data_IF_510697786165
#
_entry.id   IF_510697786165
#
_cell.length_a   1.000
_cell.length_b   1.000
_cell.length_c   1.000
_cell.angle_alpha   90.00
_cell.angle_beta   90.00
_cell.angle_gamma   90.00
#
_symmetry.space_group_name_H-M   'P 1'
#
loop_
_entity.id
_entity.type
_entity.pdbx_description
1 polymer ?
#
# COMPACT_ATOMS: atom_id res chain seq x y z
N UNK A 1 1.38 43.38 16.93
CA UNK A 1 2.71 42.68 15.94
C UNK A 1 3.33 41.15 16.49
N UNK A 2 4.31 41.11 17.60
CA UNK A 2 5.18 40.32 17.71
C UNK A 2 4.37 39.13 18.24
N UNK A 3 3.53 39.40 19.22
CA UNK A 3 2.55 38.53 19.74
C UNK A 3 2.27 37.51 18.85
N UNK A 4 0.89 38.40 17.66
CA UNK A 4 0.22 37.81 16.78
C UNK A 4 0.86 36.28 16.17
N UNK A 5 2.49 36.84 15.90
CA UNK A 5 3.33 35.95 15.26
C UNK A 5 3.47 34.87 16.22
N UNK A 6 3.37 35.28 17.50
CA UNK A 6 3.89 33.95 18.24
C UNK A 6 2.11 32.62 18.44
N UNK A 7 1.44 33.39 18.41
CA UNK A 7 -0.04 32.51 18.65
C UNK A 7 0.07 31.96 17.44
N UNK A 8 0.05 32.51 16.12
CA UNK A 8 0.08 31.83 14.51
C UNK A 8 1.14 30.41 14.47
N UNK A 9 2.26 30.63 15.32
CA UNK A 9 3.46 29.37 15.35
C UNK A 9 2.80 28.51 16.39
N UNK A 10 2.90 28.82 17.65
CA UNK A 10 1.68 27.55 18.36
C UNK A 10 0.98 27.09 17.76
N UNK A 11 -0.06 27.42 17.21
CA UNK A 11 -0.96 26.85 16.49
C UNK A 11 -0.81 26.16 15.57
N UNK A 12 0.46 26.58 14.00
CA UNK A 12 0.72 25.65 13.76
C UNK A 12 1.86 24.37 14.46
N UNK A 13 2.34 24.72 15.18
CA UNK A 13 2.96 23.47 15.61
C UNK A 13 1.67 22.11 16.36
N UNK A 14 0.69 22.71 16.80
CA UNK A 14 -0.59 21.70 17.66
C UNK A 14 -1.02 21.27 16.82
N UNK A 15 -0.83 21.35 15.21
CA UNK A 15 -1.58 20.76 14.18
C UNK A 15 -0.71 19.54 13.58
N UNK A 16 0.49 19.21 14.05
CA UNK A 16 1.50 18.37 13.64
C UNK A 16 0.67 16.65 13.91
N UNK A 17 0.04 16.12 13.14
CA UNK A 17 -0.63 15.02 13.67
C UNK A 17 1.01 13.52 13.97
N UNK A 18 1.03 12.74 15.34
CA UNK A 18 1.67 11.90 14.64
C UNK A 18 1.62 11.13 14.20
N UNK A 19 2.59 11.01 13.35
CA UNK A 19 2.78 10.09 12.24
C UNK A 19 3.51 8.42 13.20
N UNK A 20 2.44 7.76 12.80
CA UNK A 20 2.57 6.43 13.48
C UNK A 20 3.12 5.30 12.16
N UNK A 21 4.76 5.62 12.22
CA UNK A 21 5.77 4.45 11.44
C UNK A 21 5.39 3.24 12.28
N UNK A 22 3.89 2.13 10.45
CA UNK A 22 3.88 0.70 11.52
C UNK A 22 5.55 0.58 10.76
N UNK A 23 5.38 -0.95 11.25
CA UNK A 23 6.56 -1.54 10.93
C UNK A 23 6.60 -2.27 9.69
N UNK A 24 7.62 -2.46 8.35
CA UNK A 24 7.53 -3.43 7.40
C UNK A 24 6.77 -4.30 7.16
N UNK A 25 6.08 -5.49 6.39
CA UNK A 25 6.04 -6.87 7.01
C UNK A 25 7.12 -7.27 6.16
N UNK A 26 7.64 -8.75 7.17
CA UNK A 26 8.66 -9.32 6.80
C UNK A 26 8.44 -9.78 5.68
N UNK A 27 9.90 -9.73 4.58
CA UNK A 27 10.12 -10.16 3.54
C UNK A 27 9.47 -11.63 3.30
N UNK A 28 9.14 -11.45 1.96
CA UNK A 28 8.28 -12.49 1.49
C UNK A 28 9.04 -14.23 1.58
N UNK A 29 8.81 -15.25 2.01
CA UNK A 29 9.26 -16.13 2.38
C UNK A 29 10.15 -16.79 1.25
N UNK A 30 9.57 -17.05 0.11
CA UNK A 30 10.23 -17.38 -1.21
C UNK A 30 10.11 -15.83 -2.15
N UNK A 31 10.91 -15.30 -2.76
CA UNK A 31 11.01 -14.25 -3.67
C UNK A 31 11.42 -14.38 -4.72
N UNK A 32 11.71 -15.48 -5.41
CA UNK A 32 11.26 -16.01 -6.54
C UNK A 32 10.12 -16.28 -7.04
N UNK A 33 8.89 -17.17 -5.90
CA UNK A 33 7.82 -17.53 -6.31
C UNK A 33 7.40 -16.07 -6.25
N UNK A 34 7.37 -15.24 -5.73
CA UNK A 34 6.90 -13.62 -5.18
C UNK A 34 6.93 -12.77 -6.75
N UNK A 35 8.29 -12.97 -7.14
CA UNK A 35 8.21 -11.96 -8.44
C UNK A 35 7.45 -12.78 -9.47
N UNK A 36 7.30 -14.02 -9.83
CA UNK A 36 6.36 -14.69 -11.04
C UNK A 36 5.01 -14.57 -10.79
N UNK A 37 4.42 -14.14 -9.41
CA UNK A 37 3.41 -13.97 -9.01
C UNK A 37 2.96 -12.48 -9.09
N UNK A 38 4.08 -11.48 -9.65
CA UNK A 38 3.86 -10.07 -9.71
C UNK A 38 4.02 -9.79 -10.75
N UNK A 39 4.69 -10.95 -12.02
CA UNK A 39 4.91 -10.52 -13.35
C UNK A 39 3.26 -11.06 -13.93
N UNK A 40 2.07 -11.75 -13.22
CA UNK A 40 1.37 -12.32 -13.50
C UNK A 40 0.45 -11.57 -13.21
N UNK A 41 0.27 -11.02 -11.80
CA UNK A 41 -0.31 -9.69 -11.49
C UNK A 41 -0.54 -8.39 -12.15
N UNK A 42 0.22 -8.21 -12.72
CA UNK A 42 0.60 -6.99 -13.83
C UNK A 42 0.22 -7.03 -14.86
N UNK A 43 -0.12 -8.13 -15.48
CA UNK A 43 -0.71 -8.32 -16.46
C UNK A 43 -2.58 -8.55 -16.37
N UNK A 44 -3.13 -9.02 -15.54
CA UNK A 44 -4.04 -9.50 -15.02
C UNK A 44 -5.16 -7.76 -15.00
N UNK A 45 -6.26 -7.52 -15.15
CA UNK A 45 -6.78 -6.61 -14.91
C UNK A 45 -8.20 -6.49 -13.71
N UNK A 46 -7.98 -5.65 -12.28
CA UNK A 46 -9.19 -5.86 -11.91
C UNK A 46 -10.27 -5.57 -12.31
N UNK A 47 -11.25 -6.22 -12.36
CA UNK A 47 -12.50 -6.30 -12.59
C UNK A 47 -13.54 -5.14 -12.07
N UNK A 48 -13.49 -4.71 -10.62
CA UNK A 48 -14.07 -4.27 -9.54
C UNK A 48 -13.60 -2.91 -9.53
N UNK A 49 -12.17 -2.61 -9.95
CA UNK A 49 -11.50 -1.43 -10.19
C UNK A 49 -11.24 -0.54 -11.12
N UNK A 50 -11.17 0.43 -11.40
CA UNK A 50 -10.81 1.55 -12.60
C UNK A 50 -9.62 1.11 -13.22
N UNK A 51 -9.92 -0.10 -13.64
CA UNK A 51 -8.68 -0.54 -14.61
C UNK A 51 -7.39 -0.09 -14.34
N UNK A 52 -7.06 -1.07 -12.67
CA UNK A 52 -5.94 -0.93 -12.31
C UNK A 52 -5.32 -2.12 -12.36
N UNK A 53 -3.93 -2.81 -12.78
CA UNK A 53 -3.69 -4.09 -12.49
C UNK A 53 -3.92 -4.87 -11.27
N UNK A 54 -4.09 -6.45 -10.93
CA UNK A 54 -4.07 -7.02 -9.62
C UNK A 54 -2.88 -6.32 -9.37
N UNK A 55 -2.05 -6.39 -9.64
CA UNK A 55 -0.50 -6.02 -8.83
C UNK A 55 -0.82 -4.97 -7.69
N UNK A 56 -1.40 -3.91 -8.60
CA UNK A 56 -1.45 -2.58 -8.04
C UNK A 56 -2.44 -2.45 -6.98
N UNK A 57 -3.91 -3.09 -7.68
CA UNK A 57 -5.19 -3.09 -6.89
C UNK A 57 -5.19 -3.57 -5.35
N UNK A 58 -5.37 -2.96 -4.31
CA UNK A 58 -5.59 -3.08 -2.72
C UNK A 58 -7.27 -3.94 -2.83
N UNK A 59 -8.00 -3.97 -3.41
CA UNK A 59 -9.43 -4.52 -3.30
C UNK A 59 -9.06 -6.24 -3.14
N UNK A 60 -10.61 -6.13 -1.72
CA UNK A 60 -10.64 -7.75 -1.40
C UNK A 60 -10.07 -8.83 -2.57
N UNK A 61 -11.23 -8.45 -3.92
CA UNK A 61 -10.89 -9.23 -5.34
C UNK A 61 -9.05 -9.66 -5.42
N UNK A 62 -8.60 -8.54 -5.49
CA UNK A 62 -7.23 -8.71 -5.82
C UNK A 62 -6.28 -9.23 -5.20
N UNK A 63 -6.44 -9.56 -3.81
CA UNK A 63 -5.95 -9.88 -2.51
C UNK A 63 -6.10 -11.50 -3.13
N UNK A 64 -7.41 -11.83 -3.07
CA UNK A 64 -7.75 -13.14 -3.02
C UNK A 64 -6.94 -14.06 -4.59
N UNK A 65 -7.35 -12.99 -5.35
CA UNK A 65 -6.57 -13.36 -6.92
C UNK A 65 -4.73 -13.54 -6.66
N UNK A 66 -4.47 -12.79 -5.95
CA UNK A 66 -2.31 -12.71 -5.92
C UNK A 66 -2.73 -14.10 -4.39
N UNK A 67 -3.79 -14.67 -3.76
CA UNK A 67 -3.31 -15.85 -3.40
C UNK A 67 -3.97 -16.99 -3.70
N UNK A 68 -4.86 -16.84 -5.10
CA UNK A 68 -5.12 -17.72 -6.12
C UNK A 68 -3.58 -18.15 -6.97
N UNK A 69 -3.03 -16.60 -7.72
CA UNK A 69 -1.83 -17.35 -8.36
C UNK A 69 -0.60 -17.67 -7.58
N UNK A 70 -0.32 -17.63 -6.32
CA UNK A 70 0.39 -17.88 -5.66
C UNK A 70 0.59 -19.46 -5.60
N UNK A 71 -1.15 -20.10 -5.27
CA UNK A 71 -1.43 -21.59 -4.97
C UNK A 71 -0.81 -22.06 -6.33
N UNK A 72 -1.22 -21.76 -7.67
CA UNK A 72 -0.98 -22.24 -8.87
C UNK A 72 0.28 -22.19 -9.51
N UNK A 73 1.00 -21.72 -8.43
CA UNK A 73 2.68 -21.30 -9.47
C UNK A 73 3.63 -22.47 -8.10
N UNK A 74 3.19 -22.31 -6.72
CA UNK A 74 4.00 -22.99 -6.06
C UNK A 74 3.81 -24.76 -7.19
#
# INVERSE_FOLDING_TARGET
>A
MRSLKAVLYALCLALIPLAHAGDAAPAAEDPVLEERVAKVAEVLRCLVCQNQTIADSHADLAVDLKNQIREMLK
#
